data_IF_386368589259
#
_entry.id   IF_386368589259
#
_cell.length_a   1.000
_cell.length_b   1.000
_cell.length_c   1.000
_cell.angle_alpha   90.00
_cell.angle_beta   90.00
_cell.angle_gamma   90.00
#
_symmetry.space_group_name_H-M   'P 1'
#
loop_
_entity.id
_entity.type
_entity.pdbx_description
1 polymer ?
#
# COMPACT_ATOMS: atom_id res chain seq x y z
N UNK A 1 26.40 -19.07 -24.49
CA UNK A 1 26.29 -20.08 -24.12
C UNK A 1 25.71 -20.07 -22.43
N UNK A 2 25.10 -20.07 -21.74
CA UNK A 2 25.22 -19.60 -20.14
C UNK A 2 25.12 -21.11 -19.46
N UNK A 3 26.07 -20.82 -18.74
CA UNK A 3 26.91 -22.31 -18.13
C UNK A 3 25.43 -22.68 -16.90
N UNK A 4 25.44 -24.14 -17.00
CA UNK A 4 24.35 -24.75 -16.28
C UNK A 4 24.96 -24.17 -14.64
N UNK A 5 26.16 -23.69 -13.97
CA UNK A 5 26.47 -23.38 -12.90
C UNK A 5 25.92 -22.16 -12.50
N UNK A 6 25.82 -21.12 -13.65
CA UNK A 6 25.24 -19.17 -13.55
C UNK A 6 23.47 -20.01 -13.20
N UNK A 7 22.82 -20.76 -13.48
CA UNK A 7 21.35 -21.14 -13.94
C UNK A 7 21.09 -21.58 -11.96
N UNK A 8 21.70 -22.44 -11.71
CA UNK A 8 21.43 -22.58 -10.29
C UNK A 8 21.84 -21.87 -9.65
N UNK A 9 22.80 -20.76 -9.43
CA UNK A 9 22.49 -19.51 -8.65
C UNK A 9 21.53 -18.78 -9.14
N UNK A 10 21.45 -18.49 -10.27
CA UNK A 10 20.16 -17.55 -10.62
C UNK A 10 18.86 -18.13 -9.82
N UNK A 11 18.56 -19.49 -9.73
CA UNK A 11 17.31 -20.53 -9.25
C UNK A 11 17.66 -20.06 -7.87
N UNK A 12 18.56 -20.39 -7.68
CA UNK A 12 18.28 -20.19 -5.90
C UNK A 12 18.15 -19.07 -5.49
N UNK A 13 18.45 -17.92 -6.05
CA UNK A 13 18.41 -16.64 -5.86
C UNK A 13 16.49 -16.03 -5.81
N UNK A 14 15.89 -16.53 -6.48
CA UNK A 14 14.55 -16.38 -6.84
C UNK A 14 13.60 -17.26 -5.73
N UNK A 15 14.37 -18.23 -5.26
CA UNK A 15 14.13 -18.63 -4.24
C UNK A 15 13.57 -18.30 -3.18
N UNK A 16 14.46 -16.82 -2.33
CA UNK A 16 14.51 -16.06 -1.86
C UNK A 16 14.03 -15.22 -1.22
N UNK A 17 12.90 -14.75 -2.34
CA UNK A 17 12.37 -13.10 -2.46
C UNK A 17 11.07 -13.61 -2.27
N UNK A 18 11.12 -13.92 -0.64
CA UNK A 18 9.42 -14.01 -0.35
C UNK A 18 8.62 -12.94 -0.43
N UNK A 19 7.51 -12.71 -0.75
CA UNK A 19 6.60 -11.65 -1.29
C UNK A 19 6.02 -11.34 -0.21
N UNK A 20 6.71 -10.30 0.39
CA UNK A 20 6.28 -9.66 2.15
C UNK A 20 5.07 -8.97 1.40
N UNK A 21 3.44 -8.71 1.15
CA UNK A 21 2.71 -8.51 0.74
C UNK A 21 1.56 -7.61 2.24
N UNK A 22 1.41 -6.35 2.07
CA UNK A 22 0.98 -5.59 2.85
C UNK A 22 -0.76 -5.38 2.49
N UNK A 23 -1.58 -5.64 3.21
CA UNK A 23 -3.32 -5.25 2.74
C UNK A 23 -3.62 -4.24 4.08
N UNK A 24 -4.71 -3.61 3.38
CA UNK A 24 -5.59 -2.66 4.25
C UNK A 24 -6.83 -3.53 4.88
N UNK A 25 -6.90 -3.44 6.21
CA UNK A 25 -8.06 -4.34 6.53
C UNK A 25 -8.65 -3.19 7.74
N UNK A 26 -10.26 -3.71 7.76
CA UNK A 26 -11.21 -2.78 8.53
C UNK A 26 -12.02 -4.35 9.87
N UNK A 27 -12.11 -3.88 10.83
CA UNK A 27 -12.12 -5.62 11.83
C UNK A 27 -13.58 -5.96 11.54
N UNK A 28 -14.67 -4.60 11.31
CA UNK A 28 -16.08 -4.83 10.69
C UNK A 28 -16.62 -4.20 9.31
N UNK A 29 -15.82 -3.75 8.58
CA UNK A 29 -16.16 -3.66 7.45
C UNK A 29 -15.29 -4.54 6.09
N UNK A 30 -15.97 -5.09 4.75
CA UNK A 30 -15.62 -6.15 4.31
C UNK A 30 -15.06 -5.01 3.32
N UNK A 31 -13.61 -5.73 2.60
CA UNK A 31 -12.31 -5.17 2.22
C UNK A 31 -12.73 -3.96 0.54
N UNK A 32 -14.19 -4.52 0.38
CA UNK A 32 -14.84 -4.01 -0.82
C UNK A 32 -14.45 -2.49 0.01
N UNK A 33 -14.91 -2.22 0.63
CA UNK A 33 -15.31 -0.62 1.71
C UNK A 33 -14.23 0.62 1.30
N UNK A 34 -12.83 -0.40 1.62
CA UNK A 34 -11.84 0.16 1.28
C UNK A 34 -11.55 1.48 0.76
N UNK A 35 -11.57 0.91 -0.79
CA UNK A 35 -11.73 2.29 -2.04
C UNK A 35 -12.26 3.18 -1.98
N UNK A 36 -14.17 2.98 -1.05
CA UNK A 36 -14.53 3.91 -0.94
C UNK A 36 -14.17 4.97 0.22
N UNK A 37 -14.19 4.33 0.94
CA UNK A 37 -13.43 5.09 2.04
C UNK A 37 -12.33 6.06 1.64
N UNK A 38 -10.69 5.12 1.17
CA UNK A 38 -9.55 5.92 0.11
C UNK A 38 -10.38 7.27 -0.23
N UNK A 39 -11.35 7.29 -1.44
CA UNK A 39 -11.56 7.98 -2.20
C UNK A 39 -12.44 9.56 -1.20
N UNK A 40 -13.13 9.26 -0.71
CA UNK A 40 -13.80 9.58 0.01
C UNK A 40 -12.31 10.68 1.42
N UNK A 41 -11.39 9.82 1.83
CA UNK A 41 -10.28 10.95 2.06
C UNK A 41 -9.22 11.77 1.78
N UNK A 42 -8.88 10.93 -0.02
CA UNK A 42 -8.40 11.64 -0.97
C UNK A 42 -9.45 12.88 -1.53
N UNK A 43 -10.60 12.63 -1.25
CA UNK A 43 -11.24 14.10 -2.30
C UNK A 43 -11.26 15.38 -1.13
N UNK A 44 -11.24 14.91 0.32
CA UNK A 44 -11.53 15.54 1.67
C UNK A 44 -10.08 16.43 1.85
N UNK A 45 -9.28 15.42 1.59
CA UNK A 45 -7.60 15.98 1.84
C UNK A 45 -7.29 17.01 0.86
N UNK A 46 -7.96 16.63 -0.64
CA UNK A 46 -7.77 17.57 -1.54
C UNK A 46 -8.36 18.88 -1.86
N UNK A 47 -9.17 18.98 -0.59
CA UNK A 47 -9.52 20.35 -0.47
C UNK A 47 -9.28 21.02 0.56
N UNK A 48 -7.90 20.71 0.72
CA UNK A 48 -7.17 21.86 2.03
C UNK A 48 -6.07 22.56 1.46
N UNK A 49 -6.12 23.98 1.29
CA UNK A 49 -5.10 24.63 0.47
C UNK A 49 -4.07 24.68 0.58
N UNK A 50 -3.54 24.13 1.88
CA UNK A 50 -2.25 23.49 2.16
C UNK A 50 -1.79 22.40 1.73
N UNK A 51 -2.19 21.27 0.95
CA UNK A 51 -2.12 20.11 0.29
C UNK A 51 -1.68 20.17 -0.76
N UNK A 52 -3.01 21.37 -1.03
CA UNK A 52 -3.27 21.26 -2.92
C UNK A 52 -1.39 22.44 -3.21
N UNK A 53 -0.28 22.35 -2.76
CA UNK A 53 0.75 23.40 -2.68
C UNK A 53 2.28 22.20 -3.91
N UNK A 54 1.04 21.24 -4.43
CA UNK A 54 1.58 19.93 -5.20
C UNK A 54 2.56 18.77 -4.69
N UNK A 55 2.48 18.39 -3.76
CA UNK A 55 3.58 17.36 -3.17
C UNK A 55 2.51 16.30 -2.77
N UNK A 56 2.15 15.38 -3.65
CA UNK A 56 1.60 14.43 -3.92
C UNK A 56 1.74 13.21 -2.80
N UNK A 57 3.08 13.57 -1.81
CA UNK A 57 3.50 12.70 -1.03
C UNK A 57 2.66 13.05 0.02
N UNK A 58 2.93 14.61 0.33
CA UNK A 58 1.62 14.72 1.52
C UNK A 58 -0.02 14.47 1.13
N UNK A 59 -0.47 15.11 0.29
CA UNK A 59 -1.70 14.36 0.30
C UNK A 59 -1.94 12.92 0.67
N UNK A 60 -0.90 11.96 -0.43
CA UNK A 60 -0.86 10.57 0.46
C UNK A 60 -0.69 9.84 1.90
N UNK A 61 0.48 11.13 2.34
CA UNK A 61 0.11 10.48 3.92
C UNK A 61 -1.21 10.85 4.24
N UNK A 62 -1.86 12.43 4.47
CA UNK A 62 -2.65 13.09 4.83
C UNK A 62 -4.02 11.74 4.18
N UNK A 63 -4.03 11.21 3.19
CA UNK A 63 -5.14 9.97 2.96
C UNK A 63 -5.03 9.10 3.76
N UNK A 64 -3.74 8.49 3.99
CA UNK A 64 -3.39 6.84 4.44
C UNK A 64 -3.82 7.65 6.57
N UNK A 65 -3.67 8.86 6.64
CA UNK A 65 -3.97 9.06 8.19
C UNK A 65 -5.72 9.37 8.19
N UNK A 66 -6.18 10.00 7.10
CA UNK A 66 -7.60 10.15 7.42
C UNK A 66 -8.11 8.51 7.49
N UNK A 67 -7.75 7.25 6.36
CA UNK A 67 -8.46 5.88 6.41
C UNK A 67 -7.90 5.44 7.73
N UNK A 68 -6.59 5.75 8.58
CA UNK A 68 -6.22 5.27 9.82
C UNK A 68 -7.59 5.74 11.13
N UNK A 69 -7.63 6.65 10.54
CA UNK A 69 -9.45 7.47 11.92
C UNK A 69 -10.24 6.71 11.58
N UNK A 70 -10.68 6.00 10.06
CA UNK A 70 -11.54 5.13 9.94
C UNK A 70 -11.69 3.91 10.64
N UNK A 71 -10.83 3.48 11.24
CA UNK A 71 -10.47 2.08 11.67
C UNK A 71 -9.48 0.74 10.68
N UNK A 72 -9.01 1.81 9.43
CA UNK A 72 -8.63 0.91 8.96
C UNK A 72 -7.12 0.45 9.51
N UNK A 73 -6.33 -0.38 9.03
CA UNK A 73 -4.94 -0.58 9.34
C UNK A 73 -4.46 -1.44 8.40
N UNK A 74 -3.10 -1.35 8.45
CA UNK A 74 -2.09 -2.02 7.24
C UNK A 74 -1.62 -3.65 7.70
N UNK A 75 -1.71 -4.49 7.19
CA UNK A 75 -1.55 -5.50 7.89
C UNK A 75 -0.67 -6.23 7.16
N UNK A 76 0.29 -6.67 7.17
CA UNK A 76 1.57 -7.63 6.19
C UNK A 76 0.62 -9.28 6.25
N UNK A 77 0.97 -9.29 5.18
CA UNK A 77 0.02 -10.66 4.41
C UNK A 77 1.20 -11.80 4.36
N UNK A 78 1.78 -12.76 5.34
CA UNK A 78 2.42 -13.53 5.00
C UNK A 78 2.03 -14.88 3.90
#
# INVERSE_FOLDING_TARGET
MVRFRDLGILGAALLLIGCISSEWVHPTKPKGDFTQDWNRCESDVLKDPKLQQGMKAMVQMATERCVLKKGWVMKQVE
#
